data_IF_593825005133
#
_entry.id   IF_593825005133
#
_cell.length_a   1.000
_cell.length_b   1.000
_cell.length_c   1.000
_cell.angle_alpha   90.00
_cell.angle_beta   90.00
_cell.angle_gamma   90.00
#
_symmetry.space_group_name_H-M   'P 1'
#
loop_
_entity.id
_entity.type
_entity.pdbx_description
1 polymer ?
#
# COMPACT_ATOMS: atom_id res chain seq x y z
N UNK A 1 2.48 -6.91 -24.85
CA UNK A 1 4.12 -7.24 -24.40
C UNK A 1 4.15 -7.66 -23.04
N UNK A 2 5.36 -8.06 -22.25
CA UNK A 2 5.76 -7.84 -21.08
C UNK A 2 6.33 -6.47 -20.54
N UNK A 3 5.52 -6.28 -19.46
CA UNK A 3 6.59 -4.75 -18.95
C UNK A 3 8.02 -5.13 -19.09
N UNK A 4 8.25 -6.64 -18.59
CA UNK A 4 9.66 -6.57 -18.05
C UNK A 4 10.31 -6.87 -19.65
N UNK A 5 10.13 -6.53 -20.80
CA UNK A 5 10.46 -6.71 -21.75
C UNK A 5 10.85 -5.42 -22.26
N UNK A 6 10.53 -4.55 -21.87
CA UNK A 6 11.06 -2.95 -22.05
C UNK A 6 11.20 -2.31 -20.81
N UNK A 7 11.34 -2.63 -19.91
CA UNK A 7 12.38 -2.40 -18.47
C UNK A 7 13.41 -3.11 -18.33
N UNK A 8 14.46 -2.10 -18.11
CA UNK A 8 15.89 -2.97 -18.28
C UNK A 8 15.47 -3.87 -16.64
N UNK A 9 15.39 -4.85 -16.12
CA UNK A 9 15.57 -5.17 -14.62
C UNK A 9 16.84 -4.77 -13.59
N UNK A 10 17.08 -4.64 -12.54
CA UNK A 10 17.79 -3.52 -11.99
C UNK A 10 18.16 -4.47 -10.51
N UNK A 11 17.14 -5.04 -10.34
CA UNK A 11 17.00 -5.70 -8.91
C UNK A 11 17.20 -7.10 -8.79
N UNK A 12 16.11 -7.89 -9.56
CA UNK A 12 15.87 -9.28 -9.88
C UNK A 12 15.90 -9.80 -11.50
N UNK A 13 16.56 -11.23 -11.65
CA UNK A 13 16.17 -11.71 -12.91
C UNK A 13 15.21 -12.53 -13.55
N UNK A 14 14.55 -13.29 -12.30
CA UNK A 14 13.38 -14.10 -12.13
C UNK A 14 11.98 -13.46 -12.31
N UNK A 15 12.01 -12.39 -13.45
CA UNK A 15 10.26 -11.86 -13.22
C UNK A 15 9.20 -13.23 -13.94
N UNK A 16 8.23 -13.33 -13.03
CA UNK A 16 7.51 -14.14 -13.80
C UNK A 16 6.63 -13.99 -15.10
N UNK A 17 7.11 -15.11 -16.21
CA UNK A 17 7.07 -14.91 -18.04
C UNK A 17 5.33 -14.94 -17.38
N UNK A 18 4.08 -14.58 -16.85
CA UNK A 18 3.33 -15.40 -16.99
C UNK A 18 2.19 -13.78 -16.53
N UNK A 19 2.69 -12.93 -16.46
CA UNK A 19 2.21 -11.35 -16.31
C UNK A 19 1.85 -10.48 -17.76
N UNK A 20 0.45 -11.14 -18.52
CA UNK A 20 0.14 -11.00 -19.75
C UNK A 20 -1.49 -10.57 -19.26
N UNK A 21 -1.64 -9.89 -20.02
CA UNK A 21 -3.18 -9.55 -19.83
C UNK A 21 -3.79 -8.68 -18.34
N UNK A 22 -4.87 -9.02 -17.98
CA UNK A 22 -5.37 -8.58 -16.61
C UNK A 22 -4.75 -8.97 -15.20
N UNK A 23 -3.96 -8.46 -14.93
CA UNK A 23 -3.17 -8.66 -13.48
C UNK A 23 -4.25 -8.77 -11.83
N UNK A 24 -4.01 -9.59 -11.17
CA UNK A 24 -5.14 -9.67 -9.77
C UNK A 24 -4.53 -10.15 -9.43
N UNK A 25 -4.62 -10.15 -7.74
CA UNK A 25 -3.68 -11.05 -6.78
C UNK A 25 -3.66 -12.07 -6.47
N UNK A 26 -4.69 -12.78 -6.92
CA UNK A 26 -4.59 -14.33 -7.54
C UNK A 26 -3.25 -14.43 -8.77
N UNK A 27 -3.24 -14.09 -9.75
CA UNK A 27 -2.63 -14.46 -10.78
C UNK A 27 -0.35 -13.78 -9.92
N UNK A 28 -0.98 -12.98 -9.28
CA UNK A 28 0.64 -12.63 -8.62
C UNK A 28 1.32 -13.40 -7.11
N UNK A 29 -0.06 -14.27 -6.79
CA UNK A 29 0.39 -15.19 -5.84
C UNK A 29 1.03 -16.60 -6.48
N UNK A 30 -0.30 -17.10 -7.70
CA UNK A 30 0.48 -18.03 -8.69
C UNK A 30 2.18 -17.73 -9.03
N UNK A 31 2.15 -16.65 -9.62
CA UNK A 31 3.66 -16.10 -9.86
C UNK A 31 4.81 -16.46 -8.90
N UNK A 32 4.41 -16.38 -7.68
CA UNK A 32 5.24 -15.63 -6.05
C UNK A 32 5.38 -17.53 -5.90
N UNK A 33 4.47 -18.23 -5.79
CA UNK A 33 4.23 -19.92 -5.27
C UNK A 33 5.21 -20.67 -6.81
N UNK A 34 5.23 -20.15 -7.93
CA UNK A 34 6.27 -20.96 -8.73
C UNK A 34 7.64 -20.56 -8.53
N UNK A 35 7.91 -19.11 -8.29
CA UNK A 35 9.32 -18.71 -8.18
C UNK A 35 10.25 -18.63 -6.89
N UNK A 36 9.19 -19.02 -5.58
CA UNK A 36 9.65 -18.33 -4.28
C UNK A 36 10.91 -19.78 -4.00
N UNK A 37 10.21 -20.73 -4.43
CA UNK A 37 11.20 -22.15 -4.06
C UNK A 37 10.26 -22.48 -2.89
N UNK A 38 9.24 -22.00 -2.05
CA UNK A 38 8.81 -22.66 -0.81
C UNK A 38 7.73 -23.89 -0.80
N UNK A 39 7.91 -24.54 -2.01
CA UNK A 39 7.27 -26.00 -1.87
C UNK A 39 6.39 -26.74 -1.54
N UNK A 40 5.48 -25.46 -1.43
CA UNK A 40 3.75 -25.62 -0.40
C UNK A 40 3.79 -25.08 0.74
N UNK A 41 4.83 -25.23 1.39
CA UNK A 41 5.00 -24.40 2.99
C UNK A 41 5.77 -23.03 2.94
N UNK A 42 5.76 -22.27 3.73
CA UNK A 42 5.66 -20.64 4.24
C UNK A 42 7.54 -20.81 4.03
N UNK A 43 7.93 -19.67 3.49
CA UNK A 43 9.26 -19.53 3.22
C UNK A 43 9.87 -18.10 4.10
N UNK A 44 10.54 -18.72 5.05
CA UNK A 44 11.13 -17.31 5.97
C UNK A 44 12.49 -17.35 5.96
N UNK A 45 13.54 -16.48 5.32
CA UNK A 45 14.66 -16.58 5.24
C UNK A 45 14.50 -17.91 3.94
N UNK A 46 16.15 -18.64 4.59
CA UNK A 46 16.25 -19.63 3.98
C UNK A 46 15.51 -20.89 4.75
N UNK A 47 14.83 -20.89 5.30
CA UNK A 47 13.94 -21.96 6.11
C UNK A 47 12.34 -22.04 5.55
N UNK A 48 12.16 -23.83 5.27
CA UNK A 48 10.45 -23.89 5.21
C UNK A 48 10.00 -24.01 6.50
N UNK A 49 8.78 -23.89 6.65
CA UNK A 49 7.92 -23.52 7.85
C UNK A 49 6.70 -24.36 7.72
N UNK A 50 6.26 -25.66 8.13
CA UNK A 50 4.49 -25.81 7.89
C UNK A 50 3.87 -25.05 9.58
N UNK A 51 3.38 -24.04 8.96
CA UNK A 51 2.23 -23.44 10.13
C UNK A 51 0.81 -24.17 10.01
N UNK A 52 0.49 -24.69 9.40
CA UNK A 52 -0.82 -24.99 8.81
C UNK A 52 -2.16 -25.18 10.49
N UNK A 53 -1.31 -26.09 11.36
CA UNK A 53 -1.90 -25.53 12.71
C UNK A 53 -2.26 -24.75 13.43
N UNK A 54 -1.12 -23.98 12.92
CA UNK A 54 -1.06 -22.17 13.87
C UNK A 54 -2.07 -21.18 12.94
N UNK A 55 -2.45 -21.64 11.96
CA UNK A 55 -2.97 -20.64 10.52
C UNK A 55 -4.17 -19.82 11.71
N UNK A 56 -5.26 -20.83 12.18
CA UNK A 56 -5.87 -20.18 12.74
C UNK A 56 -6.24 -19.52 14.31
N UNK A 57 -5.36 -19.80 15.06
CA UNK A 57 -4.66 -19.27 15.87
C UNK A 57 -3.77 -17.90 15.66
N UNK A 58 -3.35 -17.74 14.59
CA UNK A 58 -2.39 -16.53 14.23
C UNK A 58 -3.07 -15.08 14.67
N UNK A 59 -2.25 -14.22 15.75
CA UNK A 59 -2.64 -13.23 16.35
C UNK A 59 -2.77 -11.99 15.22
N UNK A 60 -2.78 -11.85 14.17
CA UNK A 60 -3.06 -11.02 13.20
C UNK A 60 -3.86 -11.54 12.20
N UNK A 61 -4.26 -12.63 12.57
CA UNK A 61 -5.68 -13.03 11.31
C UNK A 61 -4.91 -14.24 10.51
N UNK A 62 -6.35 -15.26 10.12
CA UNK A 62 -5.80 -16.43 9.65
C UNK A 62 -5.48 -16.05 7.94
N UNK A 63 -5.63 -15.08 7.56
CA UNK A 63 -6.38 -14.48 6.07
C UNK A 63 -4.85 -14.50 5.60
N UNK A 64 -4.17 -13.91 6.51
CA UNK A 64 -2.95 -13.71 5.79
C UNK A 64 -1.39 -15.46 5.82
N UNK A 65 -2.16 -16.13 6.37
CA UNK A 65 -1.36 -17.47 5.95
C UNK A 65 -1.76 -18.26 4.98
N UNK A 66 -3.42 -18.00 5.06
CA UNK A 66 -4.30 -18.60 4.09
C UNK A 66 -3.78 -18.41 2.56
N UNK A 67 -3.61 -17.17 2.56
CA UNK A 67 -3.25 -16.60 0.97
C UNK A 67 -1.73 -16.83 0.72
N UNK A 68 -1.05 -16.67 1.88
CA UNK A 68 0.56 -16.96 1.45
C UNK A 68 1.46 -18.07 1.63
N UNK A 69 0.11 -19.11 1.78
CA UNK A 69 0.64 -20.74 2.04
C UNK A 69 1.30 -20.90 0.69
N UNK A 70 2.21 -21.65 0.48
CA UNK A 70 3.64 -21.58 -0.67
C UNK A 70 4.41 -20.78 -1.26
N UNK A 71 4.51 -19.43 -0.31
CA UNK A 71 4.81 -18.82 -0.96
C UNK A 71 6.54 -18.08 -0.18
N UNK A 72 7.35 -17.50 -0.43
CA UNK A 72 8.11 -16.59 0.62
C UNK A 72 7.48 -15.30 1.14
N UNK A 73 7.49 -15.32 2.19
CA UNK A 73 6.75 -14.09 3.16
C UNK A 73 8.47 -13.61 4.47
N UNK A 74 9.79 -13.78 3.58
CA UNK A 74 10.32 -13.19 4.57
C UNK A 74 9.82 -11.99 4.65
N UNK A 75 9.77 -10.76 4.07
CA UNK A 75 9.15 -8.93 3.89
C UNK A 75 8.50 -8.79 5.14
N UNK A 76 7.62 -9.84 4.35
CA UNK A 76 5.83 -9.84 5.22
C UNK A 76 6.17 -9.69 6.76
N UNK A 77 6.95 -11.17 7.34
CA UNK A 77 7.22 -12.02 8.49
C UNK A 77 8.07 -10.49 9.13
N UNK A 78 9.41 -9.86 8.34
CA UNK A 78 9.90 -9.44 9.06
C UNK A 78 9.54 -7.49 9.12
N UNK A 79 8.51 -6.96 8.27
CA UNK A 79 8.13 -5.73 8.45
C UNK A 79 6.58 -5.68 9.48
N UNK A 80 6.08 -6.86 9.46
CA UNK A 80 4.78 -7.26 10.18
C UNK A 80 5.04 -7.33 12.19
N UNK A 81 6.24 -8.31 11.77
CA UNK A 81 6.88 -8.93 13.99
C UNK A 81 8.31 -7.79 14.57
N UNK A 82 7.95 -6.80 15.16
CA UNK A 82 8.76 -6.00 15.59
C UNK A 82 9.23 -6.46 16.36
N UNK A 83 8.78 -7.73 17.75
CA UNK A 83 9.31 -8.33 18.40
C UNK A 83 10.59 -9.32 18.32
N UNK A 84 10.91 -10.13 18.95
CA UNK A 84 11.18 -11.62 19.22
C UNK A 84 11.06 -12.69 19.21
N UNK A 85 9.78 -12.80 19.68
CA UNK A 85 8.93 -13.26 20.10
C UNK A 85 8.19 -14.18 18.94
N UNK A 86 7.97 -13.89 17.64
CA UNK A 86 7.62 -14.92 16.29
C UNK A 86 8.60 -15.36 16.07
N UNK A 87 9.99 -14.94 15.91
CA UNK A 87 11.19 -15.47 15.39
C UNK A 87 11.55 -17.22 16.16
N UNK A 88 11.01 -16.65 17.65
CA UNK A 88 11.30 -18.07 18.79
C UNK A 88 10.05 -19.13 18.56
N UNK A 89 9.08 -18.40 18.44
CA UNK A 89 7.99 -19.30 17.92
C UNK A 89 8.22 -20.18 16.95
N UNK A 90 8.64 -19.76 15.87
CA UNK A 90 8.78 -19.99 14.50
C UNK A 90 9.34 -21.39 14.26
N UNK A 91 10.48 -21.52 15.18
CA UNK A 91 11.19 -22.79 15.30
C UNK A 91 10.74 -23.73 15.38
N UNK A 92 9.25 -24.12 16.19
CA UNK A 92 8.74 -24.79 16.35
C UNK A 92 8.09 -25.97 15.01
N UNK A 93 7.83 -24.82 14.11
CA UNK A 93 7.41 -25.07 12.89
C UNK A 93 8.21 -25.46 11.78
N UNK A 94 9.56 -25.31 12.43
CA UNK A 94 9.95 -25.38 10.88
C UNK A 94 10.41 -27.25 10.88
N UNK A 95 10.71 -27.26 9.07
CA UNK A 95 10.60 -27.87 8.36
C UNK A 95 12.40 -28.73 8.10
N UNK A 96 12.61 -28.00 7.46
CA UNK A 96 14.27 -27.93 6.28
C UNK A 96 14.47 -26.38 5.85
N UNK A 97 15.92 -26.60 5.33
CA UNK A 97 16.03 -25.27 4.66
C UNK A 97 15.81 -25.72 3.03
N UNK A 98 15.07 -24.10 2.37
CA UNK A 98 14.72 -24.23 1.08
C UNK A 98 16.11 -24.79 0.01
N UNK A 99 15.57 -25.48 -1.10
CA UNK A 99 17.02 -25.70 -1.53
C UNK A 99 17.43 -24.55 -2.90
N UNK A 100 16.32 -24.01 -3.38
CA UNK A 100 16.70 -22.75 -4.15
C UNK A 100 17.16 -21.52 -3.49
N UNK A 101 17.80 -20.86 -4.03
CA UNK A 101 18.18 -19.15 -3.54
C UNK A 101 16.91 -18.83 -3.45
N UNK A 102 16.39 -17.45 -2.59
CA UNK A 102 15.38 -16.36 -2.51
C UNK A 102 15.21 -16.13 -3.79
N UNK A 103 14.48 -15.92 -4.35
CA UNK A 103 13.80 -14.82 -5.08
C UNK A 103 13.30 -12.99 -5.19
N UNK A 104 14.18 -12.65 -4.01
CA UNK A 104 13.96 -11.42 -3.42
C UNK A 104 15.59 -10.44 -3.66
N UNK A 105 15.39 -9.54 -4.13
CA UNK A 105 16.74 -8.22 -3.96
C UNK A 105 16.85 -7.77 -2.74
N UNK A 106 16.41 -8.20 -1.58
CA UNK A 106 16.11 -7.53 -0.07
C UNK A 106 16.97 -8.52 0.85
N UNK A 107 17.83 -8.51 1.22
CA UNK A 107 18.37 -8.80 2.43
C UNK A 107 18.23 -8.24 4.12
N UNK A 108 18.37 -8.78 4.82
CA UNK A 108 18.15 -8.46 6.47
C UNK A 108 19.53 -8.41 7.33
N UNK A 109 20.73 -8.24 6.98
CA UNK A 109 21.86 -8.57 7.75
C UNK A 109 21.58 -7.86 9.30
N UNK A 110 22.23 -8.52 9.98
CA UNK A 110 22.12 -8.00 11.42
C UNK A 110 22.67 -6.74 11.73
N UNK A 111 23.22 -6.39 11.05
CA UNK A 111 23.99 -5.15 11.10
C UNK A 111 23.75 -3.94 10.26
N UNK A 112 22.61 -4.54 9.24
CA UNK A 112 22.22 -3.57 7.97
C UNK A 112 21.37 -2.77 9.00
N UNK A 113 20.82 -1.61 7.67
CA UNK A 113 20.21 -0.33 8.07
C UNK A 113 18.45 -0.64 8.86
N UNK A 114 17.72 -1.95 8.42
CA UNK A 114 16.19 -2.53 8.63
C UNK A 114 16.68 -2.86 9.89
N UNK A 115 17.04 -3.46 10.42
CA UNK A 115 17.47 -4.63 11.47
C UNK A 115 18.07 -3.57 12.57
N UNK A 116 18.96 -2.75 12.31
CA UNK A 116 19.15 -1.75 13.14
C UNK A 116 18.52 -0.67 13.57
N UNK A 117 17.45 -0.14 12.96
CA UNK A 117 16.50 0.38 13.16
C UNK A 117 15.40 -0.12 14.28
N UNK A 118 15.03 -1.55 13.57
CA UNK A 118 14.08 -2.19 14.28
C UNK A 118 14.45 -2.58 15.78
N UNK A 119 15.69 -2.57 15.90
CA UNK A 119 16.39 -2.97 17.32
C UNK A 119 16.34 -1.88 18.23
N UNK A 120 16.55 -0.57 17.21
CA UNK A 120 16.40 1.11 18.30
C UNK A 120 15.11 1.39 18.61
N UNK A 121 14.19 0.83 17.89
CA UNK A 121 12.41 0.97 17.79
C UNK A 121 12.35 1.05 19.39
N UNK A 122 12.34 -0.47 19.63
CA UNK A 122 12.26 -1.32 20.50
C UNK A 122 11.89 -0.75 21.83
N UNK A 123 13.15 0.26 22.59
CA UNK A 123 12.86 0.55 23.75
C UNK A 123 11.91 1.85 23.54
N UNK A 124 12.13 2.78 22.43
CA UNK A 124 11.16 3.78 21.99
C UNK A 124 9.41 3.65 22.17
N UNK A 125 8.73 2.23 21.41
CA UNK A 125 7.66 1.15 21.51
C UNK A 125 6.84 1.31 22.80
N UNK A 126 7.68 0.48 23.45
CA UNK A 126 7.69 0.68 25.61
C UNK A 126 6.49 1.82 25.60
N UNK A 127 7.63 2.68 25.43
CA UNK A 127 6.98 4.97 25.87
C UNK A 127 5.93 5.08 25.53
N UNK A 128 5.30 4.84 24.35
CA UNK A 128 4.67 5.59 22.86
C UNK A 128 3.05 5.50 24.35
N UNK A 129 2.22 6.65 24.45
CA UNK A 129 1.28 6.38 24.98
C UNK A 129 0.04 5.66 24.53
N UNK A 130 -0.18 5.00 25.82
CA UNK A 130 -1.47 3.80 24.65
C UNK A 130 -2.68 3.92 24.65
N UNK A 131 -3.21 5.25 24.73
CA UNK A 131 -4.38 5.72 24.04
C UNK A 131 -4.09 6.52 22.64
N UNK A 132 -2.83 6.48 22.06
CA UNK A 132 -2.50 6.74 20.51
C UNK A 132 -3.42 6.02 19.85
N UNK A 133 -3.69 4.95 19.65
CA UNK A 133 -4.68 4.02 18.97
C UNK A 133 -6.06 4.38 18.93
N UNK A 134 -6.37 4.41 20.53
CA UNK A 134 -7.72 4.99 20.64
C UNK A 134 -7.77 6.10 20.03
N UNK A 135 -7.10 7.13 19.93
CA UNK A 135 -7.48 8.56 19.42
C UNK A 135 -7.49 8.39 17.28
N UNK A 136 -6.88 7.37 17.00
CA UNK A 136 -6.70 7.12 15.58
C UNK A 136 -8.16 6.01 15.32
N UNK A 137 -8.70 5.05 16.28
CA UNK A 137 -10.22 4.83 16.32
C UNK A 137 -11.09 5.61 16.17
N UNK A 138 -11.23 6.66 17.26
CA UNK A 138 -12.24 7.49 17.77
C UNK A 138 -12.59 8.56 16.72
N UNK A 139 -10.92 8.94 15.35
CA UNK A 139 -11.19 9.91 14.59
C UNK A 139 -11.81 8.94 13.11
N UNK A 140 -11.56 7.81 12.91
CA UNK A 140 -11.75 7.11 11.81
C UNK A 140 -13.05 6.91 12.24
N UNK A 141 -13.72 6.61 13.52
CA UNK A 141 -15.10 6.30 13.54
C UNK A 141 -15.27 7.38 13.20
N UNK A 142 -15.22 8.52 13.82
CA UNK A 142 -16.07 9.84 13.43
C UNK A 142 -16.24 10.27 11.91
N UNK A 143 -15.08 10.04 11.31
CA UNK A 143 -15.02 10.21 9.66
C UNK A 143 -16.45 9.41 9.23
N UNK A 144 -16.39 8.02 9.44
CA UNK A 144 -17.51 7.22 8.60
C UNK A 144 -18.70 7.79 9.31
N UNK A 145 -18.89 7.99 10.42
CA UNK A 145 -20.12 8.57 10.91
C UNK A 145 -20.93 9.87 10.20
N UNK A 146 -19.41 10.50 10.04
CA UNK A 146 -19.83 11.91 8.98
C UNK A 146 -20.12 11.92 8.12
N UNK A 147 -19.18 10.71 7.46
CA UNK A 147 -19.98 10.09 5.91
C UNK A 147 -20.95 10.16 5.83
N UNK A 148 -22.05 9.42 6.42
CA UNK A 148 -23.41 8.80 6.67
C UNK A 148 -24.61 10.07 6.78
N UNK A 149 -23.76 10.91 7.84
CA UNK A 149 -24.77 12.45 8.36
C UNK A 149 -24.71 13.25 7.14
N UNK A 150 -23.39 13.26 6.15
CA UNK A 150 -23.53 14.43 5.44
C UNK A 150 -23.90 14.14 4.36
N UNK A 151 -23.93 12.65 3.71
CA UNK A 151 -24.20 12.09 2.68
C UNK A 151 -25.89 11.85 2.47
N UNK A 152 -26.69 11.58 3.98
CA UNK A 152 -27.94 12.34 4.28
C UNK A 152 -28.18 13.66 3.51
N UNK A 153 -27.82 14.44 4.56
CA UNK A 153 -27.74 15.39 3.86
C UNK A 153 -27.60 16.38 2.93
N UNK A 154 -26.68 15.58 2.27
CA UNK A 154 -26.42 15.81 0.59
C UNK A 154 -27.60 15.71 -0.12
N UNK A 155 -28.00 14.69 0.15
CA UNK A 155 -29.43 13.94 -0.74
C UNK A 155 -30.62 14.73 -0.51
N UNK A 156 -30.90 14.65 0.75
CA UNK A 156 -32.10 15.46 1.22
C UNK A 156 -32.31 16.97 0.74
N UNK A 157 -31.25 17.51 0.46
CA UNK A 157 -31.09 18.79 0.50
C UNK A 157 -30.76 19.29 -1.29
N UNK A 158 -30.72 17.73 -2.15
CA UNK A 158 -29.72 17.89 -3.52
C UNK A 158 -28.91 18.90 -3.20
N UNK A 159 -27.76 19.40 -2.48
CA UNK A 159 -26.79 20.14 -2.27
C UNK A 159 -25.39 18.91 -2.65
N UNK A 160 -25.10 19.50 -3.50
CA UNK A 160 -23.78 19.07 -4.41
C UNK A 160 -22.23 19.31 -3.88
N UNK A 161 -22.66 20.57 -3.03
CA UNK A 161 -21.83 21.54 -2.48
C UNK A 161 -21.39 20.46 -1.02
N UNK A 162 -22.35 20.03 -0.68
CA UNK A 162 -22.41 19.52 0.68
C UNK A 162 -21.95 17.69 0.24
N UNK A 163 -22.38 17.31 -0.71
CA UNK A 163 -21.66 16.06 -1.57
C UNK A 163 -20.72 16.13 -1.63
N UNK A 164 -19.76 17.38 -2.00
CA UNK A 164 -18.00 17.67 -2.21
C UNK A 164 -17.78 17.09 -0.44
N UNK A 165 -18.66 18.11 0.20
CA UNK A 165 -17.54 17.73 1.92
C UNK A 165 -17.89 16.02 2.18
N UNK A 166 -18.94 15.59 1.66
CA UNK A 166 -18.74 14.61 2.19
C UNK A 166 -18.53 13.29 1.59
N UNK A 167 -17.96 13.65 -0.04
CA UNK A 167 -16.49 12.94 -0.88
C UNK A 167 -15.62 12.65 0.01
N UNK A 168 -14.82 14.39 0.44
CA UNK A 168 -13.95 14.53 1.52
C UNK A 168 -13.54 13.48 2.71
N UNK A 169 -14.65 13.98 3.55
CA UNK A 169 -14.55 12.81 4.75
C UNK A 169 -14.95 11.11 4.22
N UNK A 170 -15.19 10.77 3.24
CA UNK A 170 -15.14 9.39 2.68
C UNK A 170 -14.09 9.00 2.19
N UNK A 171 -13.31 9.87 1.45
CA UNK A 171 -11.75 10.01 1.46
C UNK A 171 -10.67 9.15 2.61
N UNK A 172 -10.89 10.56 3.76
CA UNK A 172 -10.43 10.85 4.53
C UNK A 172 -10.35 9.75 5.55
N UNK A 173 -11.69 9.24 5.62
CA UNK A 173 -12.11 7.42 6.77
C UNK A 173 -11.93 6.45 5.87
N UNK A 174 -11.60 6.77 4.74
CA UNK A 174 -11.47 5.45 3.49
C UNK A 174 -9.64 5.32 3.79
N UNK A 175 -9.04 6.19 3.95
CA UNK A 175 -7.41 6.24 4.05
C UNK A 175 -6.74 6.04 5.42
N UNK A 176 -8.00 6.83 6.67
CA UNK A 176 -7.60 6.25 8.03
C UNK A 176 -8.24 4.70 8.00
N UNK A 177 -8.70 4.12 7.59
CA UNK A 177 -8.93 2.69 7.92
C UNK A 177 -7.97 1.69 6.92
N UNK A 178 -7.25 2.31 6.19
CA UNK A 178 -6.34 1.25 5.61
C UNK A 178 -4.86 1.02 6.95
N UNK A 179 -4.69 1.95 7.75
CA UNK A 179 -4.35 1.80 9.07
C UNK A 179 -4.56 0.74 9.81
N UNK A 180 -6.38 0.09 9.57
CA UNK A 180 -5.99 -1.22 10.57
C UNK A 180 -6.39 -2.38 9.88
N UNK A 181 -6.05 -2.27 8.20
CA UNK A 181 -6.14 -3.74 8.11
C UNK A 181 -4.55 -4.38 7.90
N UNK A 182 -3.75 -3.52 8.01
CA UNK A 182 -2.84 -4.21 8.72
C UNK A 182 -2.61 -4.96 10.05
N UNK A 183 -3.12 -4.42 10.43
CA UNK A 183 -3.20 -4.73 12.27
C UNK A 183 -3.78 -6.03 12.13
N UNK A 184 -3.92 -6.64 14.04
CA UNK A 184 -4.78 -7.47 13.46
C UNK A 184 -6.56 -6.99 13.38
N UNK A 185 -6.93 -8.42 12.63
CA UNK A 185 -8.52 -8.45 12.26
C UNK A 185 -9.82 -7.88 13.88
N UNK A 186 -10.36 -7.07 12.56
CA UNK A 186 -11.00 -5.77 13.79
C UNK A 186 -12.03 -5.22 12.31
N UNK A 187 -13.12 -4.81 13.23
CA UNK A 187 -14.26 -4.29 12.20
C UNK A 187 -14.01 -3.18 11.52
N UNK A 188 -13.10 -2.31 11.52
CA UNK A 188 -12.47 -0.81 10.97
C UNK A 188 -12.21 -0.70 9.68
N UNK A 189 -11.64 -2.43 9.52
CA UNK A 189 -10.91 -2.71 7.86
C UNK A 189 -12.23 -2.61 7.54
N UNK A 190 -13.13 -2.60 7.46
CA UNK A 190 -14.33 -2.73 6.95
C UNK A 190 -14.88 -1.69 6.27
N UNK A 191 -14.21 -0.07 6.63
CA UNK A 191 -14.98 0.95 6.68
C UNK A 191 -14.17 1.71 5.21
N UNK A 192 -13.05 0.86 5.18
CA UNK A 192 -12.78 0.90 3.62
C UNK A 192 -13.41 0.47 2.34
N UNK A 193 -14.35 -0.75 2.78
CA UNK A 193 -15.15 -1.01 1.60
C UNK A 193 -16.19 0.09 1.26
N UNK A 194 -16.68 1.25 1.98
CA UNK A 194 -17.85 2.15 1.82
C UNK A 194 -17.25 3.08 0.48
N UNK A 195 -15.88 2.79 -0.19
CA UNK A 195 -15.75 3.77 -1.60
C UNK A 195 -15.59 2.97 -2.73
N UNK A 196 -16.31 1.65 -2.54
CA UNK A 196 -16.49 0.93 -3.81
C UNK A 196 -14.94 -0.48 -4.32
N UNK A 197 -13.65 0.34 -3.33
CA UNK A 197 -12.91 -0.59 -2.42
C UNK A 197 -13.00 -1.97 -2.10
N UNK A 198 -11.81 -2.99 -1.88
CA UNK A 198 -12.25 -4.12 -0.86
C UNK A 198 -10.78 -4.17 0.00
N UNK A 199 -10.87 -4.69 1.18
CA UNK A 199 -9.97 -4.83 1.76
C UNK A 199 -9.15 -5.82 1.55
N UNK A 200 -9.20 -6.74 1.31
CA UNK A 200 -9.00 -8.35 1.28
C UNK A 200 -8.44 -8.11 -0.27
N UNK A 201 -8.77 -7.59 -1.42
CA UNK A 201 -7.69 -7.12 -2.29
C UNK A 201 -6.60 -6.05 -2.01
N UNK A 202 -6.80 -5.23 -1.39
CA UNK A 202 -5.99 -4.22 -0.69
C UNK A 202 -4.30 -4.93 0.05
N UNK A 203 -5.16 -5.98 0.85
CA UNK A 203 -4.23 -6.51 2.03
C UNK A 203 -3.40 -7.01 0.80
N UNK A 204 -3.71 -7.99 -0.71
CA UNK A 204 -2.91 -8.29 -1.63
C UNK A 204 -1.93 -6.94 -2.40
N UNK A 205 -2.48 -6.21 -2.58
CA UNK A 205 -1.88 -4.84 -3.59
C UNK A 205 -1.20 -4.35 -3.44
N UNK A 206 -1.77 -3.50 -2.07
CA UNK A 206 -1.24 -2.57 -1.13
C UNK A 206 -0.25 -3.12 -0.39
N UNK A 207 -0.74 -3.99 0.52
CA UNK A 207 0.09 -4.87 1.90
C UNK A 207 1.12 -5.90 1.30
N UNK A 208 0.52 -6.67 1.05
CA UNK A 208 1.99 -7.42 0.42
C UNK A 208 2.57 -7.42 -0.47
N UNK A 209 2.23 -7.27 -1.82
CA UNK A 209 2.87 -5.97 -3.20
C UNK A 209 3.50 -5.06 -3.06
N UNK A 210 2.52 -4.32 -2.57
CA UNK A 210 3.34 -2.49 -2.67
C UNK A 210 4.30 -2.26 -1.76
N UNK A 211 4.05 -2.35 -0.43
CA UNK A 211 4.63 -2.35 0.82
C UNK A 211 5.81 -2.95 0.79
N UNK A 212 5.81 -4.02 0.15
CA UNK A 212 6.81 -5.33 0.65
C UNK A 212 8.10 -4.86 -0.74
N UNK A 213 7.62 -4.68 -2.06
CA UNK A 213 8.20 -4.26 -3.25
C UNK A 213 8.24 -3.28 -3.56
N UNK A 214 7.74 -2.07 -3.15
CA UNK A 214 7.50 -0.92 -3.91
C UNK A 214 8.70 -0.24 -4.88
N UNK A 215 7.75 -0.08 -6.23
CA UNK A 215 8.59 0.69 -7.19
C UNK A 215 9.19 -0.46 -7.89
N UNK A 216 8.94 -1.56 -7.31
CA UNK A 216 9.91 -2.90 -8.43
C UNK A 216 9.00 -3.30 -9.25
N UNK A 217 9.31 -4.65 -10.23
CA UNK A 217 8.56 -5.04 -11.27
C UNK A 217 7.43 -6.19 -9.86
N UNK A 218 7.94 -6.46 -8.71
CA UNK A 218 6.97 -6.87 -7.99
C UNK A 218 5.12 -5.76 -6.92
N UNK A 219 5.64 -5.10 -7.35
CA UNK A 219 4.94 -3.78 -7.10
C UNK A 219 3.32 -3.89 -8.04
N UNK A 220 2.57 -4.56 -7.74
CA UNK A 220 1.21 -4.76 -8.18
C UNK A 220 0.18 -3.38 -8.69
N UNK A 221 1.12 -2.16 -7.68
CA UNK A 221 0.11 -0.84 -7.83
C UNK A 221 1.00 -0.11 -8.90
N UNK A 222 2.38 -0.81 -8.84
CA UNK A 222 3.48 0.30 -10.55
C UNK A 222 2.74 -0.17 -11.39
N UNK A 223 3.20 -1.84 -11.48
CA UNK A 223 2.56 -3.08 -12.85
C UNK A 223 1.53 -3.12 -13.61
N UNK A 224 0.78 -2.77 -12.76
CA UNK A 224 -1.22 -3.06 -12.95
C UNK A 224 -1.27 -1.66 -13.82
N UNK A 225 -0.68 -0.01 -13.48
CA UNK A 225 -1.18 0.92 -14.12
C UNK A 225 0.08 1.76 -15.35
N UNK A 226 1.08 0.67 -15.37
CA UNK A 226 2.64 0.96 -16.15
C UNK A 226 1.73 1.20 -17.57
N UNK A 227 0.89 0.36 -17.88
CA UNK A 227 0.17 0.26 -19.76
C UNK A 227 -0.37 1.89 -19.92
N UNK A 228 -0.90 2.48 -18.68
CA UNK A 228 -2.05 3.37 -19.03
C UNK A 228 -1.83 4.69 -18.52
N UNK A 229 -0.50 4.59 -17.56
CA UNK A 229 0.37 6.22 -16.88
C UNK A 229 1.55 5.09 -16.47
N UNK A 230 2.72 5.21 -17.69
CA UNK A 230 3.98 4.25 -17.07
C UNK A 230 4.95 5.09 -16.18
N UNK A 231 5.19 5.07 -15.01
CA UNK A 231 6.13 5.55 -14.04
C UNK A 231 7.13 4.91 -13.82
N UNK A 232 7.62 3.79 -15.12
CA UNK A 232 8.73 3.21 -15.16
C UNK A 232 10.06 4.14 -15.84
N UNK A 233 10.85 4.52 -15.74
CA UNK A 233 11.99 5.08 -16.86
C UNK A 233 12.17 4.36 -18.16
N UNK A 234 11.45 4.18 -18.94
CA UNK A 234 11.67 3.10 -20.22
C UNK A 234 11.28 4.23 -21.11
N UNK A 235 11.89 4.58 -22.78
CA UNK A 235 11.58 5.08 -23.89
C UNK A 235 9.89 4.97 -23.98
N UNK A 236 9.68 6.63 -23.80
CA UNK A 236 8.28 6.55 -24.17
C UNK A 236 7.72 7.38 -25.22
N UNK A 237 7.18 7.13 -26.73
CA UNK A 237 6.56 7.31 -27.70
C UNK A 237 6.27 8.98 -26.88
N UNK A 238 6.13 10.19 -27.96
CA UNK A 238 5.26 11.49 -27.92
C UNK A 238 4.03 11.61 -27.12
N UNK A 239 3.08 10.76 -28.13
CA UNK A 239 2.09 10.14 -27.80
C UNK A 239 1.48 9.95 -26.42
N UNK A 240 2.46 9.28 -26.04
CA UNK A 240 2.15 8.34 -24.72
C UNK A 240 2.41 8.95 -23.58
N UNK A 241 3.30 10.15 -23.64
CA UNK A 241 3.58 11.30 -22.96
C UNK A 241 1.92 12.05 -22.48
N UNK A 242 2.11 12.86 -23.49
CA UNK A 242 0.58 13.67 -23.49
C UNK A 242 -0.29 12.65 -22.91
N UNK A 243 -0.87 11.49 -23.66
CA UNK A 243 -2.22 10.89 -23.36
C UNK A 243 -1.67 10.49 -21.69
N UNK A 244 -0.52 10.02 -20.87
CA UNK A 244 -0.46 10.04 -19.77
C UNK A 244 -0.48 11.09 -18.75
N UNK A 245 -0.93 11.95 -19.00
CA UNK A 245 -0.94 13.30 -17.89
C UNK A 245 -2.79 13.32 -18.27
N UNK A 246 -3.41 12.97 -19.21
CA UNK A 246 -4.85 12.87 -19.33
C UNK A 246 -5.21 11.68 -18.77
N UNK A 247 -4.88 10.81 -19.05
CA UNK A 247 -4.80 9.15 -18.61
C UNK A 247 -4.84 9.26 -16.67
N UNK A 248 -3.86 9.67 -16.66
CA UNK A 248 -3.93 9.98 -14.72
C UNK A 248 -4.99 10.16 -14.17
N UNK A 249 -5.57 11.69 -14.57
CA UNK A 249 -6.48 12.21 -14.47
C UNK A 249 -7.76 11.84 -14.12
N UNK A 250 -7.84 11.21 -15.65
CA UNK A 250 -9.16 9.96 -15.80
C UNK A 250 -9.22 9.04 -15.01
N UNK A 251 -8.38 8.41 -14.68
CA UNK A 251 -8.32 7.18 -13.71
C UNK A 251 -8.46 7.92 -12.58
N UNK A 252 -7.80 8.89 -11.91
CA UNK A 252 -8.24 9.25 -10.58
C UNK A 252 -9.72 9.31 -10.30
N UNK A 253 -10.72 9.64 -11.42
CA UNK A 253 -12.12 9.91 -11.36
C UNK A 253 -12.35 8.20 -10.96
N UNK A 254 -12.03 7.42 -12.27
CA UNK A 254 -12.47 6.23 -12.06
C UNK A 254 -11.80 5.17 -11.44
N UNK A 255 -10.90 5.42 -10.68
CA UNK A 255 -10.28 4.14 -10.19
C UNK A 255 -11.22 3.08 -8.78
N UNK A 256 -12.05 4.45 -8.22
CA UNK A 256 -13.06 3.20 -7.29
C UNK A 256 -13.76 2.42 -7.98
N UNK A 257 -14.35 2.99 -9.63
CA UNK A 257 -15.06 2.26 -9.85
C UNK A 257 -14.70 0.81 -10.85
N UNK A 258 -13.21 1.49 -10.97
CA UNK A 258 -12.11 0.11 -11.79
C UNK A 258 -11.90 -1.03 -10.61
N UNK A 259 -11.91 -0.58 -9.66
CA UNK A 259 -11.64 -1.69 -8.73
C UNK A 259 -12.57 -2.92 -8.09
N UNK A 260 -13.81 -1.80 -8.36
CA UNK A 260 -14.62 -2.78 -7.96
C UNK A 260 -15.25 -3.31 -9.23
N UNK A 261 -14.88 -3.00 -10.41
CA UNK A 261 -15.36 -3.41 -11.43
C UNK A 261 -13.96 -5.07 -11.74
N UNK A 262 -12.89 -5.00 -11.30
CA UNK A 262 -11.54 -6.04 -11.23
C UNK A 262 -12.89 -6.73 -9.83
N UNK A 263 -13.23 -6.48 -8.69
CA UNK A 263 -13.86 -7.05 -7.97
C UNK A 263 -14.66 -8.33 -8.05
N UNK A 264 -15.59 -7.35 -9.36
CA UNK A 264 -16.80 -7.96 -9.67
C UNK A 264 -16.05 -9.47 -10.89
N UNK A 265 -15.09 -8.54 -11.37
CA UNK A 265 -14.96 -9.96 -12.38
C UNK A 265 -14.16 -10.94 -11.63
N UNK A 266 -13.28 -10.79 -10.26
CA UNK A 266 -12.35 -11.85 -9.75
C UNK A 266 -13.96 -12.38 -8.74
N UNK A 267 -14.87 -12.07 -8.09
CA UNK A 267 -16.02 -12.81 -8.15
C UNK A 267 -16.29 -13.57 -8.77
N UNK A 268 -16.62 -13.33 -10.00
CA UNK A 268 -17.42 -14.08 -11.05
C UNK A 268 -16.27 -15.38 -11.51
N UNK A 269 -14.88 -14.87 -11.46
CA UNK A 269 -14.05 -16.12 -11.78
C UNK A 269 -14.24 -17.05 -10.64
N UNK A 270 -13.76 -16.63 -9.75
CA UNK A 270 -13.20 -17.23 -8.39
C UNK A 270 -14.78 -17.97 -7.69
N UNK A 271 -15.80 -17.43 -8.09
CA UNK A 271 -16.43 -18.13 -7.23
C UNK A 271 -17.35 -17.51 -6.00
N UNK A 272 -16.68 -16.93 -5.30
CA UNK A 272 -16.56 -16.47 -3.97
C UNK A 272 -16.98 -15.18 -4.01
N UNK A 273 -18.06 -15.09 -3.10
CA UNK A 273 -18.81 -13.41 -2.84
C UNK A 273 -18.80 -13.62 -1.35
N UNK A 274 -18.69 -12.48 -0.34
CA UNK A 274 -18.05 -11.99 0.72
C UNK A 274 -19.44 -11.08 1.25
N UNK A 275 -19.88 -11.27 2.37
CA UNK A 275 -20.91 -10.05 3.00
C UNK A 275 -20.64 -8.76 2.48
N UNK A 276 -19.38 -8.67 2.80
CA UNK A 276 -18.08 -7.41 2.99
C UNK A 276 -18.64 -6.67 1.52
N UNK A 277 -18.50 -7.43 0.25
CA UNK A 277 -18.79 -6.92 -0.66
C UNK A 277 -20.27 -6.43 -1.33
N UNK A 278 -21.14 -6.29 -0.32
CA UNK A 278 -22.06 -4.93 -0.34
C UNK A 278 -21.74 -4.18 0.52
N UNK A 279 -20.96 -3.87 1.11
CA UNK A 279 -20.85 -2.96 2.49
C UNK A 279 -21.09 -1.03 1.27
N UNK A 280 -20.16 -1.23 0.81
CA UNK A 280 -20.31 0.54 -0.57
C UNK A 280 -21.52 0.26 -0.74
N UNK A 281 -23.10 -0.44 -0.38
CA UNK A 281 -24.04 -0.14 -0.85
C UNK A 281 -25.01 0.11 0.45
N UNK A 282 -24.26 0.41 1.43
CA UNK A 282 -25.24 0.60 2.88
C UNK A 282 -25.16 1.90 2.69
N UNK A 283 -24.70 3.04 2.12
CA UNK A 283 -24.64 4.74 2.30
C UNK A 283 -25.49 4.84 1.50
N UNK A 284 -26.08 4.41 0.30
CA UNK A 284 -26.92 4.84 -0.76
C UNK A 284 -28.32 3.83 0.04
N UNK A 285 -28.14 3.05 0.42
CA UNK A 285 -29.85 2.06 1.16
C UNK A 285 -29.62 3.78 2.48
N UNK A 286 -28.70 3.60 3.41
CA UNK A 286 -29.13 4.89 4.43
C UNK A 286 -29.52 6.02 3.92
N UNK A 287 -28.93 6.60 3.04
CA UNK A 287 -29.93 7.56 2.52
C UNK A 287 -31.04 7.10 1.61
N UNK A 288 -31.94 6.57 1.10
CA UNK A 288 -32.99 6.26 0.78
C UNK A 288 -33.87 5.92 1.82
N UNK A 289 -33.13 4.89 2.88
CA UNK A 289 -33.95 4.99 3.97
C UNK A 289 -34.56 5.98 4.92
N UNK A 290 -33.59 7.51 4.26
CA UNK A 290 -33.56 8.44 5.50
C UNK A 290 -34.31 9.86 4.88
N UNK A 291 -34.05 9.71 3.75
CA UNK A 291 -34.15 10.95 3.04
C UNK A 291 -35.97 11.23 2.53
N UNK A 292 -36.45 10.15 2.38
CA UNK A 292 -37.96 10.15 1.66
C UNK A 292 -37.98 10.75 0.30
N UNK A 293 -36.60 10.48 -0.58
CA UNK A 293 -36.98 11.01 -2.46
C UNK A 293 -36.85 9.95 -2.65
N UNK A 294 -36.82 10.04 -4.03
CA UNK A 294 -36.58 9.15 -5.04
C UNK A 294 -35.82 8.73 -5.18
N UNK A 295 -35.26 7.36 -5.72
CA UNK A 295 -33.89 6.04 -6.16
C UNK A 295 -33.64 7.09 -7.11
N UNK A 296 -33.45 7.70 -8.15
CA UNK A 296 -32.99 7.96 -8.89
C UNK A 296 -32.46 9.43 -7.92
N UNK A 297 -32.38 10.30 -7.15
CA UNK A 297 -32.07 11.33 -6.83
C UNK A 297 -31.48 10.40 -5.73
N UNK A 298 -31.34 9.70 -4.99
CA UNK A 298 -30.50 9.24 -4.70
C UNK A 298 -29.12 8.48 -5.03
N UNK A 299 -29.77 7.45 -5.74
CA UNK A 299 -28.49 7.07 -6.63
C UNK A 299 -27.29 8.47 -7.42
N UNK A 300 -27.99 9.42 -7.73
CA UNK A 300 -27.00 10.63 -8.62
C UNK A 300 -26.38 11.02 -7.49
N UNK A 301 -26.53 11.26 -6.51
CA UNK A 301 -26.05 11.43 -5.03
C UNK A 301 -24.98 10.68 -4.97
N UNK A 302 -25.28 9.78 -4.55
CA UNK A 302 -24.19 8.91 -4.34
C UNK A 302 -23.28 8.10 -5.23
N UNK A 303 -23.46 8.45 -6.64
CA UNK A 303 -22.26 8.51 -7.54
C UNK A 303 -21.92 9.36 -7.76
N UNK A 304 -22.20 10.68 -7.54
CA UNK A 304 -21.39 11.80 -7.51
C UNK A 304 -20.52 11.64 -6.12
N UNK A 305 -20.94 11.11 -4.99
CA UNK A 305 -20.11 11.87 -3.76
C UNK A 305 -18.75 10.69 -4.28
N UNK A 306 -19.23 9.08 -4.35
CA UNK A 306 -18.20 8.24 -4.71
C UNK A 306 -17.20 8.73 -5.95
N UNK A 307 -17.68 9.64 -6.89
CA UNK A 307 -16.79 10.05 -7.95
C UNK A 307 -15.81 11.28 -7.67
N UNK A 308 -16.49 11.91 -6.85
CA UNK A 308 -15.52 12.74 -6.59
C UNK A 308 -14.36 12.26 -5.11
N UNK A 309 -14.83 11.33 -4.22
CA UNK A 309 -14.36 10.83 -3.59
C UNK A 309 -13.17 10.14 -4.22
N UNK A 310 -13.16 9.26 -5.53
CA UNK A 310 -12.22 8.96 -5.86
C UNK A 310 -11.15 9.42 -6.76
N UNK A 311 -11.58 10.77 -7.26
CA UNK A 311 -10.69 11.83 -7.45
C UNK A 311 -9.59 12.20 -6.16
N UNK A 312 -10.32 12.75 -5.40
CA UNK A 312 -9.41 12.90 -4.16
C UNK A 312 -8.60 11.52 -3.65
N UNK A 313 -8.85 10.69 -3.34
CA UNK A 313 -8.36 9.70 -3.21
C UNK A 313 -6.83 9.39 -4.13
N UNK A 314 -7.24 9.42 -5.13
CA UNK A 314 -6.63 8.61 -6.33
C UNK A 314 -5.64 10.05 -6.34
N UNK A 315 -5.89 11.23 -6.41
CA UNK A 315 -4.56 12.29 -6.30
C UNK A 315 -4.26 12.48 -5.61
N UNK A 316 -4.10 12.07 -4.33
CA UNK A 316 -3.99 11.77 -2.62
C UNK A 316 -2.73 10.60 -2.83
N UNK A 317 -3.18 9.42 -2.84
CA UNK A 317 -2.22 8.47 -3.33
C UNK A 317 -1.15 7.92 -3.94
N UNK A 318 -1.37 8.62 -5.46
CA UNK A 318 -0.28 9.24 -6.33
C UNK A 318 0.60 9.92 -6.34
N UNK A 319 0.44 11.21 -5.52
CA UNK A 319 1.19 11.91 -4.84
C UNK A 319 1.72 12.27 -3.60
N UNK A 320 1.04 11.03 -2.82
CA UNK A 320 1.40 10.77 -1.52
C UNK A 320 3.35 10.60 -1.19
N UNK A 321 3.75 9.77 -2.06
CA UNK A 321 5.24 9.73 -1.73
C UNK A 321 6.20 8.64 -2.64
N UNK A 322 5.47 7.83 -3.43
CA UNK A 322 6.50 7.36 -4.48
C UNK A 322 6.83 7.68 -5.37
N UNK A 323 5.90 8.63 -6.12
CA UNK A 323 6.10 8.58 -7.92
C UNK A 323 6.87 9.97 -8.10
N UNK A 324 8.12 10.12 -7.56
CA UNK A 324 9.18 11.17 -7.69
C UNK A 324 10.70 10.71 -8.45
N UNK A 325 10.89 12.08 -9.59
CA UNK A 325 11.63 11.21 -10.12
C UNK A 325 13.01 11.30 -9.11
N UNK A 326 13.27 11.63 -8.14
CA UNK A 326 14.36 11.03 -7.44
C UNK A 326 14.76 9.91 -6.77
N UNK A 327 13.00 9.29 -6.65
CA UNK A 327 12.56 7.73 -5.83
C UNK A 327 13.35 6.92 -6.93
N UNK A 328 13.73 5.92 -6.23
CA UNK A 328 14.12 4.61 -6.90
C UNK A 328 12.82 3.69 -7.65
N UNK A 329 12.92 3.82 -8.89
CA UNK A 329 11.76 2.76 -9.80
C UNK A 329 12.25 1.69 -10.38
N UNK A 330 12.18 0.73 -10.65
CA UNK A 330 12.78 -0.12 -11.53
C UNK A 330 13.64 0.02 -12.59
N UNK A 331 14.61 -0.69 -13.01
CA UNK A 331 15.59 0.32 -14.10
C UNK A 331 16.86 1.20 -13.76
N UNK A 332 16.29 2.09 -12.71
CA UNK A 332 17.07 2.73 -12.32
C UNK A 332 18.79 1.31 -11.35
N UNK A 333 19.43 2.30 -11.38
CA UNK A 333 20.55 1.83 -10.58
C UNK A 333 20.71 1.67 -8.80
N UNK A 334 20.33 0.16 -8.57
CA UNK A 334 20.51 0.07 -7.03
C UNK A 334 21.53 0.44 -6.54
N UNK A 335 21.66 0.88 -5.40
CA UNK A 335 22.92 1.20 -4.39
C UNK A 335 23.69 -0.09 -3.93
N UNK A 336 22.78 -1.22 -4.12
CA UNK A 336 23.99 -2.44 -4.14
C UNK A 336 22.94 -3.51 -5.20
N UNK A 337 23.58 -4.78 -5.72
CA UNK A 337 23.25 -5.81 -6.15
C UNK A 337 21.85 -6.62 -4.78
N UNK A 338 22.40 -6.53 -3.46
CA UNK A 338 21.37 -6.72 -2.40
C UNK A 338 20.94 -5.34 -1.74
N UNK A 339 20.02 -5.19 -1.33
CA UNK A 339 19.22 -4.27 -1.02
C UNK A 339 19.16 -4.34 0.53
N UNK A 340 19.62 -3.63 1.56
CA UNK A 340 18.74 -3.95 2.93
C UNK A 340 17.51 -3.45 2.72
N UNK A 341 16.36 -4.04 2.81
CA UNK A 341 15.21 -4.52 2.98
C UNK A 341 14.61 -2.45 2.91
N UNK A 342 15.65 -1.60 4.28
CA UNK A 342 14.73 -0.60 4.70
C UNK A 342 15.77 0.49 4.20
N UNK A 343 16.47 0.47 3.52
CA UNK A 343 17.19 1.17 2.52
C UNK A 343 16.32 1.30 1.36
N UNK A 344 15.94 0.42 0.88
CA UNK A 344 14.83 0.15 -0.22
C UNK A 344 13.88 1.09 0.16
N UNK A 345 13.50 0.85 1.38
CA UNK A 345 11.65 1.59 1.08
C UNK A 345 12.36 3.48 1.37
N UNK A 346 12.93 3.47 2.07
CA UNK A 346 13.90 5.15 1.81
C UNK A 346 14.33 5.42 0.91
N UNK A 347 14.60 4.99 -0.47
CA UNK A 347 15.04 5.01 -2.01
C UNK A 347 13.55 4.95 -2.75
N UNK A 348 12.68 5.02 -2.40
CA UNK A 348 11.67 4.47 -2.78
C UNK A 348 9.71 5.56 -1.89
N UNK A 349 10.24 6.35 -1.02
CA UNK A 349 9.20 6.54 -0.46
C UNK A 349 10.18 8.29 0.10
N UNK A 350 9.16 9.04 0.24
CA UNK A 350 9.50 10.47 0.73
C UNK A 350 7.54 10.75 1.39
N UNK A 351 8.28 11.78 3.03
CA UNK A 351 7.63 12.28 3.58
C UNK A 351 7.15 13.77 2.87
N UNK A 352 5.80 14.37 3.42
CA UNK A 352 5.80 15.55 3.04
C UNK A 352 6.13 16.26 4.27
N UNK A 353 6.12 17.60 3.94
CA UNK A 353 6.41 18.48 5.56
C UNK A 353 5.39 19.31 5.53
N UNK A 354 4.24 19.26 5.08
CA UNK A 354 3.13 19.83 6.04
C UNK A 354 2.17 18.77 6.16
N UNK A 355 2.45 17.36 6.09
CA UNK A 355 1.82 16.32 6.58
C UNK A 355 2.24 16.11 7.85
N UNK A 356 3.78 15.72 7.64
CA UNK A 356 4.40 15.24 8.90
C UNK A 356 4.29 16.26 10.16
N UNK A 357 3.82 15.54 12.04
CA UNK A 357 3.30 16.22 12.75
C UNK A 357 2.62 16.80 12.86
N UNK A 358 1.33 16.56 11.86
CA UNK A 358 -0.06 16.65 12.15
C UNK A 358 -0.69 15.45 12.17
N UNK A 359 -1.42 14.97 13.57
CA UNK A 359 -1.85 13.61 13.29
C UNK A 359 -3.04 13.31 12.72
N UNK A 360 -3.74 14.51 12.42
CA UNK A 360 -5.34 14.15 11.24
C UNK A 360 -4.86 13.98 10.07
N UNK A 361 -3.30 14.50 9.31
CA UNK A 361 -2.84 14.65 8.09
C UNK A 361 -2.40 13.43 7.72
N UNK A 362 -1.41 13.34 8.89
CA UNK A 362 -1.03 11.41 8.75
C UNK A 362 -2.18 10.60 8.45
N UNK A 363 -3.11 10.12 9.71
CA UNK A 363 -3.74 9.46 9.61
C UNK A 363 -4.62 9.54 8.11
N UNK A 364 -5.05 10.71 7.71
CA UNK A 364 -6.31 10.84 6.62
C UNK A 364 -5.55 10.86 5.45
N UNK A 365 -4.13 11.30 4.99
CA UNK A 365 -3.48 11.04 3.68
C UNK A 365 -2.57 10.74 3.04
N UNK A 366 -2.35 9.40 4.27
CA UNK A 366 -0.73 8.77 3.96
C UNK A 366 0.22 9.40 4.84
N UNK A 367 0.36 10.02 5.96
CA UNK A 367 1.93 10.70 6.42
C UNK A 367 2.38 9.74 6.82
N UNK A 368 3.86 10.02 7.37
CA UNK A 368 4.79 10.01 7.89
C UNK A 368 4.98 8.26 7.16
N UNK A 369 4.70 8.07 5.60
CA UNK A 369 4.65 7.25 5.36
C UNK A 369 6.16 6.38 4.74
N UNK A 370 7.31 6.76 5.32
CA UNK A 370 8.90 6.21 5.51
C UNK A 370 8.56 5.11 6.52
N UNK A 371 8.01 6.06 7.56
CA UNK A 371 8.12 4.80 8.85
C UNK A 371 6.75 3.59 8.60
N UNK A 372 5.92 4.30 8.44
CA UNK A 372 4.57 3.52 7.80
C UNK A 372 5.47 2.22 6.96
N UNK A 373 6.30 2.60 5.85
CA UNK A 373 6.37 1.53 4.78
C UNK A 373 7.23 0.46 5.69
N UNK A 374 7.87 0.88 6.14
CA UNK A 374 9.06 0.20 7.27
C UNK A 374 8.67 -0.51 8.32
N UNK A 375 7.15 -0.21 8.82
CA UNK A 375 6.47 -0.94 10.38
C UNK A 375 5.13 -0.71 10.15
N UNK A 376 4.47 -0.98 9.43
CA UNK A 376 3.14 -1.46 8.88
C UNK A 376 1.72 -1.43 10.02
N UNK A 377 2.60 -2.43 10.88
CA UNK A 377 1.78 -2.64 12.18
C UNK A 377 1.69 -1.99 13.32
N UNK A 378 2.55 -0.72 13.28
CA UNK A 378 2.77 0.77 14.18
C UNK A 378 1.43 1.65 13.39
N UNK A 379 0.28 1.71 15.01
CA UNK A 379 -0.51 2.70 14.27
C UNK A 379 0.19 4.01 13.52
N UNK A 380 -0.60 4.37 12.74
CA UNK A 380 0.01 5.96 12.28
C UNK A 380 0.35 6.91 13.17
N UNK A 381 -1.30 6.78 14.59
CA UNK A 381 -0.77 7.91 15.67
C UNK A 381 0.49 7.79 16.22
N UNK A 382 1.24 6.86 16.22
CA UNK A 382 2.48 6.16 17.09
C UNK A 382 3.91 6.20 16.38
N UNK A 383 3.86 6.94 15.01
CA UNK A 383 5.03 6.84 13.77
C UNK A 383 5.46 7.78 14.74
N UNK A 384 5.16 8.98 15.05
CA UNK A 384 5.50 10.54 15.14
C UNK A 384 6.66 10.35 16.32
N UNK A 385 6.17 9.10 16.88
CA UNK A 385 7.31 9.65 18.76
C UNK A 385 8.85 8.37 17.86
N UNK A 386 8.71 7.76 16.50
CA UNK A 386 9.48 7.51 15.99
C UNK A 386 10.78 8.03 15.53
N UNK A 387 10.24 9.16 15.36
CA UNK A 387 11.54 10.18 14.42
C UNK A 387 12.57 10.38 14.68
N UNK A 388 12.71 10.60 16.39
CA UNK A 388 14.12 11.10 16.60
C UNK A 388 15.15 9.73 16.24
N UNK A 389 14.61 8.70 16.84
CA UNK A 389 15.09 6.87 16.71
C UNK A 389 16.11 7.19 15.19
N UNK A 390 14.28 7.33 14.23
CA UNK A 390 15.16 7.14 13.04
C UNK A 390 15.71 7.98 12.15
N UNK A 391 15.94 9.10 12.42
CA UNK A 391 16.70 10.39 12.18
C UNK A 391 17.91 10.02 12.72
N UNK A 392 18.51 9.52 13.71
CA UNK A 392 19.04 8.90 14.25
C UNK A 392 20.00 8.15 13.47
N UNK A 393 19.30 7.09 13.23
CA UNK A 393 19.46 5.96 12.63
C UNK A 393 19.82 6.23 11.39
N UNK A 394 19.06 7.00 10.65
CA UNK A 394 19.20 7.37 9.60
C UNK A 394 21.06 8.02 9.18
N UNK A 395 21.20 9.21 9.71
CA UNK A 395 22.18 9.77 10.30
C UNK A 395 23.85 8.64 9.82
N UNK A 396 23.25 7.98 11.18
CA UNK A 396 24.12 6.25 11.03
C UNK A 396 24.81 5.88 10.01
N UNK A 397 23.96 5.22 8.75
CA UNK A 397 24.16 4.81 7.62
C UNK A 397 24.15 5.63 6.48
N UNK A 398 24.35 7.32 6.43
CA UNK A 398 24.75 7.84 5.60
C UNK A 398 23.29 8.04 4.87
N UNK A 399 22.15 8.09 5.55
CA UNK A 399 20.92 8.42 4.50
C UNK A 399 20.79 9.73 4.70
N UNK A 400 20.18 10.53 3.55
CA UNK A 400 19.73 11.90 3.47
C UNK A 400 18.08 12.07 4.02
N UNK A 401 18.16 13.03 4.34
CA UNK A 401 16.39 13.34 4.74
C UNK A 401 15.13 12.81 3.63
N UNK A 402 14.13 12.57 4.27
CA UNK A 402 13.05 12.00 3.38
C UNK A 402 11.95 12.77 3.60
N UNK A 403 12.17 14.46 3.74
CA UNK A 403 11.01 15.15 3.67
C UNK A 403 10.87 15.79 2.15
N UNK A 404 10.03 16.06 1.78
CA UNK A 404 9.99 16.87 0.46
C UNK A 404 8.46 17.91 1.12
N UNK A 405 8.39 18.93 -0.14
CA UNK A 405 6.99 19.86 0.10
C UNK A 405 5.83 18.89 -0.61
N UNK A 406 4.69 19.07 -0.45
CA UNK A 406 3.78 18.64 -1.13
C UNK A 406 3.60 19.39 -2.76
N UNK A 407 3.45 20.07 -2.64
CA UNK A 407 3.81 20.27 -4.41
C UNK A 407 4.98 20.36 -5.44
N UNK A 408 6.24 19.58 -4.33
CA UNK A 408 7.00 19.23 -5.22
C UNK A 408 6.91 17.83 -5.56
N UNK A 409 6.05 16.98 -4.74
CA UNK A 409 5.67 15.61 -4.83
C UNK A 409 4.51 15.80 -6.15
N UNK A 410 4.01 16.68 -5.83
CA UNK A 410 2.62 16.78 -6.90
C UNK A 410 3.93 16.91 -8.54
N UNK A 411 4.53 17.96 -8.64
CA UNK A 411 5.05 18.10 -9.61
C UNK A 411 5.68 16.68 -10.29
N UNK A 412 6.89 16.58 -8.84
CA UNK A 412 7.08 15.41 -9.19
C UNK A 412 6.36 14.10 -9.80
N UNK A 413 5.47 13.71 -9.47
CA UNK A 413 4.76 12.91 -10.32
C UNK A 413 4.45 12.77 -11.65
N UNK A 414 3.98 13.98 -12.12
CA UNK A 414 3.96 13.99 -13.31
C UNK A 414 5.68 14.35 -14.54
N UNK A 415 7.17 14.83 -13.91
CA UNK A 415 7.89 14.59 -14.06
C UNK A 415 8.44 12.98 -14.12
N UNK A 416 7.82 12.09 -13.33
CA UNK A 416 7.97 10.97 -13.22
C UNK A 416 7.56 10.37 -14.70
N UNK A 417 5.88 10.56 -14.59
CA UNK A 417 5.63 10.12 -15.96
C UNK A 417 6.30 10.51 -16.99
N UNK A 418 6.83 11.56 -17.15
CA UNK A 418 7.72 11.93 -18.75
C UNK A 418 9.34 11.47 -18.42
N UNK A 419 9.46 10.58 -17.72
CA UNK A 419 11.01 10.27 -16.83
C UNK A 419 11.16 8.82 -18.49
N UNK A 420 11.99 9.01 -18.83
CA UNK A 420 12.63 7.75 -20.24
C UNK A 420 13.59 6.99 -20.09
N UNK A 421 14.64 7.68 -18.81
CA UNK A 421 15.89 7.13 -18.83
C UNK A 421 16.42 7.16 -17.53
N UNK A 422 16.80 5.84 -17.24
CA UNK A 422 16.89 5.43 -15.47
C UNK A 422 17.87 6.00 -14.99
N UNK A 423 18.18 6.17 -14.17
CA UNK A 423 19.42 7.23 -13.03
C UNK A 423 20.31 5.82 -13.42
N UNK A 424 22.08 6.26 -13.78
CA UNK A 424 23.02 5.89 -13.55
C UNK A 424 23.49 5.37 -12.59
N UNK A 425 23.33 6.12 -11.78
CA UNK A 425 23.57 6.36 -10.48
C UNK A 425 22.73 6.04 -9.25
N UNK A 426 23.42 5.46 -7.92
CA UNK A 426 22.49 5.02 -6.88
C UNK A 426 21.76 6.62 -5.94
N UNK A 427 20.82 6.76 -5.64
CA UNK A 427 19.87 7.94 -5.07
C UNK A 427 20.93 8.44 -4.19
N UNK A 428 21.90 7.71 -3.35
CA UNK A 428 22.43 8.78 -2.75
C UNK A 428 23.82 9.25 -2.91
N UNK A 429 24.31 8.75 -4.44
CA UNK A 429 25.21 9.33 -5.25
C UNK A 429 24.96 10.01 -6.84
N UNK A 430 23.98 10.79 -6.37
CA UNK A 430 23.52 11.52 -7.77
C UNK A 430 23.46 13.18 -7.67
N UNK A 431 24.08 13.58 -6.61
CA UNK A 431 24.51 15.12 -5.98
C UNK A 431 25.76 15.14 -5.55
N UNK A 432 27.08 14.31 -5.28
CA UNK A 432 27.96 14.56 -5.20
C UNK A 432 29.37 14.58 -6.58
#
# INVERSE_FOLDING_TARGET
>A
MSLASEVKLSLTPNYPKKFAGLITGDKWFEAKREGDGAEGLWRIHDGLYDVSEFVQSHPGGSSWLEMTKGTDITEAFESHHLSSAPEQMLKKFYVRKAVKHRNSPFTFEEDGFYRTLKRNIQPVLKTIPKNTSRTTDLVTDALVVATFLTAICACKLSSFAIGVISACILTFGSIASHNHFHKRDNFRMYYFNLCLMDFRGWRVSHVLSHHLFTNTIYDLEAVTWEVLAPHFPVKKPFFTKCRSFVTITLLWVAFYFLAYLFKIISMIQSRKVYISDFIPFTLPLAMYLTCGVDLQVVLKMWLFIVTVSSFVFAAIGTSASHHHPDAFHEGDAPRAKKLDFGIHQLDTTYDRCEVTGNPFLVLTTFGDHALHHLFPTIDHGALQYLYPVFEKTMKEFGIDNQMKPLSEMFVGLYRQLLREEPHLLPRGSRNT
#
